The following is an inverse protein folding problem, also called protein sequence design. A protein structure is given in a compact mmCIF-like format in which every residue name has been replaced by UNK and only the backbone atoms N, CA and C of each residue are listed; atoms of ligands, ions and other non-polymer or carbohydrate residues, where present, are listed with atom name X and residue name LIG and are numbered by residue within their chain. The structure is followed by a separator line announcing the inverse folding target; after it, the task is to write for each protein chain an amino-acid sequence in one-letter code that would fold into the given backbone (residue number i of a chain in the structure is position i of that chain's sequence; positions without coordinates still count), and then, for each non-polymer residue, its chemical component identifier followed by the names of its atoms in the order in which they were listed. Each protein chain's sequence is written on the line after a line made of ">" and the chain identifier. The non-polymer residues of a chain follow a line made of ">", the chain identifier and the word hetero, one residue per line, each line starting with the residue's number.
data_IF_483475526023
#
_entry.id   IF_483475526023
#
_cell.length_a   1.000
_cell.length_b   1.000
_cell.length_c   1.000
_cell.angle_alpha   90.00
_cell.angle_beta   90.00
_cell.angle_gamma   90.00
#
_symmetry.space_group_name_H-M   'P 1'
#
loop_
_entity.id
_entity.type
_entity.pdbx_description
1 polymer ?
#
# COMPACT_ATOMS: atom_id res chain seq x y z
N UNK A 1 23.88 -3.00 10.96
CA UNK A 1 23.29 -2.31 9.84
C UNK A 1 22.38 -3.79 9.19
N UNK A 2 21.03 -4.00 9.22
CA UNK A 2 20.66 -5.26 8.58
C UNK A 2 20.29 -4.92 6.84
N UNK A 3 21.20 -6.27 6.55
CA UNK A 3 20.45 -6.60 4.89
C UNK A 3 19.39 -5.30 4.09
N UNK A 4 18.29 -5.14 4.97
CA UNK A 4 16.69 -4.70 4.74
C UNK A 4 17.39 -3.22 4.32
N UNK A 5 18.07 -2.41 5.25
CA UNK A 5 18.48 -1.20 5.47
C UNK A 5 18.91 -0.58 4.12
N UNK A 6 19.56 -1.32 3.52
CA UNK A 6 20.51 -1.02 2.55
C UNK A 6 19.41 -1.00 1.15
N UNK A 7 18.60 -2.12 0.79
CA UNK A 7 17.36 -2.07 0.17
C UNK A 7 16.75 -0.96 0.18
N UNK A 8 16.10 -0.22 1.42
CA UNK A 8 15.65 0.78 1.17
C UNK A 8 15.71 2.04 1.01
N UNK A 9 17.37 2.05 1.68
CA UNK A 9 18.38 3.46 1.11
C UNK A 9 17.99 3.28 -0.98
N UNK A 10 18.73 2.08 -0.79
CA UNK A 10 18.29 2.14 -2.06
C UNK A 10 17.40 2.50 -3.45
N UNK A 11 16.06 1.72 -2.99
CA UNK A 11 15.09 2.34 -3.72
C UNK A 11 14.64 3.46 -3.11
N UNK A 12 14.98 4.36 -2.28
CA UNK A 12 14.65 5.73 -1.65
C UNK A 12 15.77 6.40 -3.20
N UNK A 13 16.90 6.18 -3.03
CA UNK A 13 17.50 7.05 -4.18
C UNK A 13 17.17 6.57 -6.15
N UNK A 14 16.70 5.52 -6.07
CA UNK A 14 16.05 4.85 -7.41
C UNK A 14 15.20 5.96 -7.39
N UNK A 15 13.98 6.31 -6.27
CA UNK A 15 12.59 6.82 -6.30
C UNK A 15 12.89 8.68 -6.64
N UNK A 16 13.80 8.91 -6.22
CA UNK A 16 14.29 10.12 -6.51
C UNK A 16 15.06 10.81 -7.96
N UNK A 17 15.69 9.52 -8.15
CA UNK A 17 16.30 9.30 -9.60
C UNK A 17 15.29 9.81 -10.79
N UNK A 18 14.35 8.46 -10.77
CA UNK A 18 13.29 8.00 -11.51
C UNK A 18 12.20 9.44 -11.58
N UNK A 19 11.71 9.78 -10.40
CA UNK A 19 10.96 11.52 -10.15
C UNK A 19 11.53 12.20 -10.53
N UNK A 20 13.17 12.56 -11.21
CA UNK A 20 13.97 13.68 -11.24
C UNK A 20 13.75 13.55 -13.19
N UNK A 21 13.79 12.25 -13.39
CA UNK A 21 13.47 11.72 -14.97
C UNK A 21 11.82 12.15 -15.67
N UNK A 22 11.03 12.22 -14.61
CA UNK A 22 9.85 12.49 -15.01
C UNK A 22 8.63 11.40 -14.14
N UNK A 23 7.80 12.18 -13.21
CA UNK A 23 6.92 11.42 -12.93
C UNK A 23 6.30 9.65 -13.44
N UNK A 24 6.37 9.70 -14.95
CA UNK A 24 5.44 8.63 -15.36
C UNK A 24 6.94 7.03 -15.64
N UNK A 25 8.03 7.63 -15.32
CA UNK A 25 9.11 6.69 -14.84
C UNK A 25 9.25 5.71 -13.67
N UNK A 26 8.72 7.07 -12.47
CA UNK A 26 8.24 6.13 -11.53
C UNK A 26 6.95 5.19 -11.67
N UNK A 27 6.00 5.69 -11.72
CA UNK A 27 4.91 5.02 -12.04
C UNK A 27 5.29 3.79 -12.71
N UNK A 28 5.95 3.80 -13.66
CA UNK A 28 6.46 2.43 -14.68
C UNK A 28 7.05 1.56 -13.58
N UNK A 29 8.30 1.97 -12.98
CA UNK A 29 9.10 1.41 -11.88
C UNK A 29 8.10 0.50 -11.08
N UNK A 30 7.30 1.15 -10.56
CA UNK A 30 6.01 0.76 -9.60
C UNK A 30 5.22 -0.61 -9.77
N UNK A 31 4.85 -0.61 -11.36
CA UNK A 31 4.03 -1.11 -12.02
C UNK A 31 4.66 -2.63 -12.79
N UNK A 32 6.38 -2.21 -12.55
CA UNK A 32 7.29 -3.53 -12.96
C UNK A 32 7.46 -4.29 -11.99
N UNK A 33 7.79 -3.60 -10.37
CA UNK A 33 7.92 -4.51 -9.49
C UNK A 33 6.40 -5.29 -8.66
N UNK A 34 5.11 -4.64 -9.29
CA UNK A 34 4.07 -5.05 -9.21
C UNK A 34 4.03 -6.38 -9.74
N UNK A 35 4.38 -6.56 -11.11
CA UNK A 35 4.30 -7.55 -12.16
C UNK A 35 5.47 -8.90 -10.97
N UNK A 36 6.63 -8.25 -10.75
CA UNK A 36 7.62 -9.39 -10.19
C UNK A 36 6.90 -9.88 -8.81
N UNK A 37 6.41 -8.85 -8.09
CA UNK A 37 5.05 -9.17 -6.97
C UNK A 37 4.29 -10.49 -7.14
N UNK A 38 3.41 -10.31 -8.18
CA UNK A 38 2.79 -10.98 -8.65
C UNK A 38 3.18 -12.52 -8.54
N UNK A 39 4.64 -13.00 -8.65
CA UNK A 39 4.93 -13.92 -8.08
C UNK A 39 5.08 -15.07 -7.19
N UNK A 40 4.83 -13.88 -6.51
CA UNK A 40 5.20 -14.05 -4.79
C UNK A 40 3.69 -14.14 -4.05
N UNK A 41 2.95 -13.84 -4.84
CA UNK A 41 1.70 -13.67 -4.15
C UNK A 41 -0.07 -13.84 -4.57
N UNK A 42 0.11 -13.41 -5.68
CA UNK A 42 -1.08 -13.76 -7.07
C UNK A 42 -1.77 -14.85 -6.81
N UNK A 43 -1.06 -16.18 -6.59
CA UNK A 43 -1.83 -17.50 -6.51
C UNK A 43 -2.73 -17.55 -5.23
N UNK A 44 -1.76 -17.28 -3.76
CA UNK A 44 -2.56 -17.16 -2.21
C UNK A 44 -3.60 -16.65 -2.24
N UNK A 45 -3.16 -14.90 -3.29
CA UNK A 45 -4.37 -14.20 -3.43
C UNK A 45 -5.64 -14.69 -3.74
N UNK A 46 -5.80 -15.01 -4.96
CA UNK A 46 -6.60 -15.65 -5.80
C UNK A 46 -7.44 -17.04 -5.35
N UNK A 47 -6.49 -17.77 -4.49
CA UNK A 47 -6.93 -18.74 -3.87
C UNK A 47 -7.31 -18.50 -2.29
N UNK A 48 -7.21 -17.99 -1.53
CA UNK A 48 -7.28 -18.20 -0.10
C UNK A 48 -8.33 -16.82 -0.13
N UNK A 49 -8.61 -15.80 -1.05
CA UNK A 49 -9.08 -14.25 -0.71
C UNK A 49 -8.37 -13.53 0.77
N UNK A 50 -9.34 -12.62 0.94
CA UNK A 50 -8.84 -12.17 1.89
C UNK A 50 -8.18 -12.52 3.53
N UNK A 51 -8.45 -13.94 3.77
CA UNK A 51 -7.63 -14.25 4.72
C UNK A 51 -6.51 -14.63 3.48
N UNK A 52 -6.22 -15.39 2.68
CA UNK A 52 -4.67 -15.61 2.49
C UNK A 52 -3.66 -14.29 2.35
N UNK A 53 -4.89 -13.21 1.69
CA UNK A 53 -4.32 -11.92 2.04
C UNK A 53 -3.42 -11.70 3.37
N UNK A 54 -4.01 -11.76 4.39
CA UNK A 54 -4.05 -11.73 5.74
C UNK A 54 -3.08 -12.22 6.24
N UNK A 55 -3.17 -13.91 5.91
CA UNK A 55 -1.95 -14.86 6.19
C UNK A 55 -0.58 -14.26 5.40
N UNK A 56 -0.28 -13.89 4.45
CA UNK A 56 0.67 -13.28 3.46
C UNK A 56 1.17 -12.23 4.22
N UNK A 57 0.41 -11.29 4.74
CA UNK A 57 1.25 -10.02 5.10
C UNK A 57 0.98 -10.07 7.05
N UNK A 58 1.04 -11.25 7.91
CA UNK A 58 0.97 -11.64 8.83
C UNK A 58 2.59 -12.16 8.48
N UNK A 59 3.08 -13.16 7.80
CA UNK A 59 4.23 -13.14 7.67
C UNK A 59 5.28 -11.73 7.93
N UNK A 60 4.72 -10.76 6.54
CA UNK A 60 5.59 -9.94 6.63
C UNK A 60 6.04 -8.97 8.01
N UNK A 61 4.22 -8.83 8.33
CA UNK A 61 4.62 -7.81 9.48
C UNK A 61 5.54 -9.02 10.63
N UNK A 62 6.19 -9.49 10.46
CA UNK A 62 6.87 -10.39 11.78
C UNK A 62 8.45 -9.94 10.90
N UNK A 63 8.47 -10.25 9.81
CA UNK A 63 9.81 -10.42 9.05
C UNK A 63 10.65 -9.25 9.22
N UNK A 64 9.77 -8.03 8.86
CA UNK A 64 10.14 -6.54 8.78
C UNK A 64 9.86 -6.26 10.16
N UNK A 65 9.25 -6.67 11.45
CA UNK A 65 9.27 -5.84 12.29
C UNK A 65 8.21 -4.87 12.59
N UNK A 66 6.99 -5.01 11.20
CA UNK A 66 6.32 -3.41 11.41
C UNK A 66 5.56 -3.39 12.46
N UNK A 67 4.74 -2.26 13.62
CA UNK A 67 3.95 -1.79 14.28
C UNK A 67 2.78 -2.21 13.31
N UNK A 68 2.18 -2.74 13.41
CA UNK A 68 0.93 -2.65 12.71
C UNK A 68 -0.28 -3.72 12.78
N UNK A 69 -1.57 -3.04 13.13
CA UNK A 69 -2.72 -4.18 13.28
C UNK A 69 -3.22 -4.24 12.01
N UNK A 70 -3.88 -5.83 12.10
CA UNK A 70 -4.35 -6.74 10.59
C UNK A 70 -5.66 -7.44 11.17
N UNK A 71 -6.58 -7.65 10.74
CA UNK A 71 -8.31 -7.83 10.71
C UNK A 71 -8.98 -8.03 9.49
N UNK A 72 -9.88 -9.20 10.00
CA UNK A 72 -10.67 -9.10 8.64
C UNK A 72 -12.32 -9.02 9.74
N UNK A 73 -13.23 -8.12 8.93
CA UNK A 73 -14.45 -7.92 10.28
C UNK A 73 -14.92 -7.89 8.53
N UNK A 74 -16.28 -8.25 9.09
CA UNK A 74 -18.07 -8.27 8.49
C UNK A 74 -18.16 -6.75 8.04
N UNK A 75 -18.17 -6.52 6.72
CA UNK A 75 -18.50 -4.79 6.09
C UNK A 75 -20.35 -5.29 6.31
N UNK A 76 -20.77 -4.36 4.97
CA UNK A 76 -21.92 -3.97 4.97
C UNK A 76 -22.52 -5.30 3.73
N UNK A 77 -21.37 -5.42 2.77
CA UNK A 77 -22.22 -6.13 1.89
C UNK A 77 -21.35 -7.24 1.90
N UNK A 78 -19.63 -7.13 2.47
CA UNK A 78 -19.25 -8.59 2.21
C UNK A 78 -18.14 -8.37 3.44
N UNK A 79 -17.36 -9.19 3.64
CA UNK A 79 -16.00 -8.96 4.70
C UNK A 79 -15.19 -7.88 3.83
N UNK A 80 -14.66 -7.40 5.15
CA UNK A 80 -13.33 -6.50 4.89
C UNK A 80 -12.13 -6.36 5.29
N UNK A 81 -11.04 -6.60 4.69
CA UNK A 81 -9.49 -6.92 5.70
C UNK A 81 -9.21 -5.44 5.81
N UNK A 82 -8.88 -5.34 7.29
CA UNK A 82 -8.07 -3.85 7.36
C UNK A 82 -6.73 -3.72 8.00
N UNK A 83 -5.84 -3.05 7.37
CA UNK A 83 -4.28 -3.19 7.68
C UNK A 83 -4.36 -1.85 8.73
N UNK A 84 -3.97 -1.29 9.37
CA UNK A 84 -3.31 0.03 10.20
C UNK A 84 -2.10 -0.44 10.84
N UNK A 85 -1.02 0.55 10.11
CA UNK A 85 0.44 0.91 10.31
C UNK A 85 0.59 1.77 10.94
N UNK A 86 1.39 1.40 12.34
CA UNK A 86 1.56 2.62 13.50
C UNK A 86 2.70 3.07 13.02
N UNK A 87 3.81 2.15 12.69
CA UNK A 87 5.50 2.06 12.78
C UNK A 87 5.29 1.46 11.59
N UNK A 88 6.04 2.32 9.97
CA UNK A 88 6.61 1.77 8.97
C UNK A 88 7.90 1.93 9.06
N UNK A 89 8.68 0.80 9.16
CA UNK A 89 9.96 0.60 9.11
C UNK A 89 10.84 0.55 7.89
N UNK A 90 10.05 0.88 7.02
CA UNK A 90 10.51 1.26 5.66
C UNK A 90 10.59 2.96 5.57
N UNK A 91 9.85 3.55 5.90
CA UNK A 91 9.89 5.10 5.74
C UNK A 91 10.83 5.52 7.31
N UNK A 92 10.71 5.18 8.52
CA UNK A 92 11.52 5.09 9.60
C UNK A 92 12.87 5.08 9.13
N UNK A 93 13.57 3.96 8.47
CA UNK A 93 14.63 3.85 7.77
C UNK A 93 14.87 4.88 6.58
N UNK A 94 14.23 5.40 6.09
CA UNK A 94 14.45 6.88 5.07
C UNK A 94 14.84 7.99 5.71
N UNK A 95 13.40 7.67 6.53
CA UNK A 95 13.96 9.20 7.73
C UNK A 95 15.13 9.46 8.37
N UNK A 96 15.84 8.10 8.92
CA UNK A 96 17.01 7.97 9.66
C UNK A 96 18.56 8.35 8.75
N UNK A 97 17.74 8.62 7.37
CA UNK A 97 19.09 8.78 6.33
C UNK A 97 19.54 10.17 6.16
N UNK A 98 20.91 10.76 6.10
CA UNK A 98 21.36 11.89 5.78
C UNK A 98 20.93 12.64 4.59
N UNK A 99 20.65 11.76 3.32
CA UNK A 99 19.74 11.66 1.84
C UNK A 99 18.30 12.42 2.24
N UNK A 100 17.73 12.48 2.99
CA UNK A 100 16.32 12.40 3.22
C UNK A 100 15.12 11.78 2.14
N UNK A 101 14.25 11.38 2.30
CA UNK A 101 12.71 10.63 1.85
C UNK A 101 12.90 11.56 0.73
N UNK A 102 12.30 10.46 -0.54
CA UNK A 102 11.60 11.06 -1.54
C UNK A 102 10.46 11.36 -1.24
N UNK A 103 9.75 12.65 -1.76
CA UNK A 103 8.48 13.02 -1.23
C UNK A 103 7.38 11.94 -1.58
N UNK A 104 7.78 11.03 -2.82
CA UNK A 104 6.94 10.44 -3.34
C UNK A 104 6.87 8.92 -2.77
N UNK A 105 7.96 8.70 -1.63
CA UNK A 105 8.32 7.38 -1.21
C UNK A 105 7.07 6.28 -0.89
N UNK A 106 6.14 6.64 -0.09
CA UNK A 106 4.78 6.66 0.35
C UNK A 106 4.04 5.66 -0.50
N UNK A 107 4.52 6.48 -1.80
CA UNK A 107 3.36 5.88 -3.24
C UNK A 107 3.86 4.22 -3.78
N UNK A 108 4.74 4.05 -3.32
CA UNK A 108 5.20 2.48 -3.67
C UNK A 108 4.40 1.23 -3.44
N UNK A 109 4.22 1.92 -1.89
CA UNK A 109 2.95 0.45 -1.63
C UNK A 109 1.74 0.75 -2.07
N UNK A 110 0.90 1.49 -2.51
CA UNK A 110 -0.40 1.83 -3.57
C UNK A 110 0.12 1.58 -4.82
N UNK A 111 1.89 1.69 -5.41
CA UNK A 111 1.82 1.45 -7.02
C UNK A 111 2.09 -0.11 -6.82
N UNK A 112 2.65 -0.72 -5.58
CA UNK A 112 2.60 -2.34 -6.09
C UNK A 112 1.58 -3.33 -5.80
N UNK A 113 0.13 -2.99 -4.84
CA UNK A 113 -0.58 -3.67 -4.50
C UNK A 113 -1.50 -3.34 -5.04
N UNK A 114 -1.98 -2.24 -5.88
CA UNK A 114 -2.83 -1.98 -6.49
C UNK A 114 -3.49 -2.57 -7.66
N UNK A 115 -2.28 -2.82 -8.78
CA UNK A 115 -2.85 -3.84 -9.77
C UNK A 115 -2.94 -5.32 -9.54
N UNK A 116 -2.22 -5.66 -8.61
CA UNK A 116 -2.70 -7.05 -8.03
C UNK A 116 -4.34 -7.30 -7.17
N UNK A 117 -4.72 -6.45 -6.40
CA UNK A 117 -5.66 -6.15 -6.20
C UNK A 117 -6.81 -6.17 -7.35
N UNK A 118 -6.90 -5.40 -8.33
CA UNK A 118 -7.47 -5.41 -9.57
C UNK A 118 -7.46 -6.86 -10.71
N UNK A 119 -6.45 -7.76 -10.26
CA UNK A 119 -6.21 -8.91 -11.32
C UNK A 119 -6.76 -10.07 -10.12
N UNK A 120 -6.66 -9.65 -8.89
CA UNK A 120 -7.69 -10.71 -7.86
C UNK A 120 -9.41 -10.16 -7.84
N UNK A 121 -9.67 -9.52 -8.63
CA UNK A 121 -11.02 -8.90 -8.42
C UNK A 121 -11.58 -8.34 -7.01
N UNK A 122 -10.72 -7.55 -5.80
CA UNK A 122 -10.52 -7.39 -4.87
C UNK A 122 -10.75 -5.43 -4.87
N UNK A 123 -11.36 -4.90 -4.64
CA UNK A 123 -11.43 -3.55 -4.09
C UNK A 123 -10.58 -3.09 -3.07
N UNK A 124 -9.92 -1.77 -3.21
CA UNK A 124 -9.15 -1.24 -2.05
C UNK A 124 -9.14 0.09 -2.58
N UNK A 125 -8.50 0.49 -0.90
CA UNK A 125 -8.76 1.62 -0.79
C UNK A 125 -7.13 1.58 0.36
N UNK A 126 -6.45 2.98 -0.07
CA UNK A 126 -5.22 2.85 0.34
C UNK A 126 -5.11 4.67 0.65
N UNK A 127 -5.16 4.67 2.19
CA UNK A 127 -4.79 5.89 2.74
C UNK A 127 -3.23 6.13 3.25
N UNK A 128 -2.38 7.08 3.01
CA UNK A 128 -1.45 7.42 3.19
C UNK A 128 -1.50 8.17 4.95
N UNK A 129 -2.53 8.70 5.15
CA UNK A 129 -2.30 9.16 6.39
C UNK A 129 -1.90 10.45 5.78
N UNK A 130 -0.25 10.15 5.85
CA UNK A 130 0.64 11.78 5.87
C UNK A 130 1.92 10.81 5.11
N UNK A 131 3.15 12.00 4.27
CA UNK A 131 3.59 11.33 3.81
C UNK A 131 5.06 11.63 4.65
N UNK A 132 4.77 12.01 5.47
CA UNK A 132 5.84 12.41 6.46
C UNK A 132 5.91 11.57 8.24
N UNK A 133 4.83 11.15 7.97
CA UNK A 133 4.72 9.90 9.22
C UNK A 133 4.84 8.90 8.60
N UNK A 134 5.46 7.61 9.50
CA UNK A 134 5.66 6.14 9.09
C UNK A 134 4.04 5.50 9.71
N UNK A 135 3.05 6.02 9.27
CA UNK A 135 1.68 5.60 9.18
C UNK A 135 0.88 5.48 8.38
N UNK A 136 0.02 4.63 7.75
CA UNK A 136 -0.92 4.31 6.50
C UNK A 136 -2.01 3.45 7.00
N UNK A 137 -2.90 3.73 6.66
CA UNK A 137 -4.09 2.27 6.69
C UNK A 137 -4.13 1.99 4.94
N UNK A 138 -4.95 0.30 5.21
CA UNK A 138 -5.39 -0.26 4.15
C UNK A 138 -6.63 -0.88 4.45
N UNK A 139 -7.91 -0.88 3.23
CA UNK A 139 -9.08 -1.40 3.70
C UNK A 139 -8.94 -2.50 2.30
N UNK A 140 -9.38 -3.63 1.86
CA UNK A 140 -9.37 -4.30 1.06
C UNK A 140 -11.01 -4.74 1.20
N UNK A 141 -11.94 -4.64 0.05
CA UNK A 141 -13.18 -5.57 0.40
C UNK A 141 -13.37 -5.92 -0.52
N UNK A 142 -14.30 -7.45 -0.31
CA UNK A 142 -15.15 -8.04 -1.48
C UNK A 142 -15.96 -7.53 -2.85
N UNK A 143 -16.91 -6.29 -1.75
CA UNK A 143 -18.01 -5.85 -2.82
C UNK A 143 -17.64 -4.00 -2.67
N UNK A 144 -18.15 -3.48 -4.19
CA UNK A 144 -17.29 -2.60 -4.30
C UNK A 144 -18.39 -0.94 -3.54
N UNK A 145 -18.90 -1.30 -2.66
CA UNK A 145 -20.37 -0.86 -2.31
C UNK A 145 -19.47 -0.26 -1.06
N UNK A 146 -18.80 -1.65 0.04
CA UNK A 146 -17.80 -1.32 1.37
C UNK A 146 -17.14 -0.23 0.90
N UNK A 147 -15.74 -0.64 -0.57
CA UNK A 147 -15.23 -0.01 -0.38
C UNK A 147 -15.47 1.34 -1.26
N UNK A 148 -16.52 1.60 -1.84
CA UNK A 148 -16.73 3.05 -1.91
C UNK A 148 -17.44 3.88 -0.54
N UNK A 149 -18.06 3.18 0.28
CA UNK A 149 -18.29 3.78 1.85
C UNK A 149 -16.84 4.46 2.21
N UNK A 150 -16.05 3.67 2.18
CA UNK A 150 -14.25 3.63 2.87
C UNK A 150 -13.97 4.68 2.31
N UNK A 151 -13.91 4.88 0.89
CA UNK A 151 -13.09 5.92 -0.23
C UNK A 151 -13.65 7.37 0.44
N UNK A 152 -15.02 7.85 0.34
CA UNK A 152 -15.94 8.25 1.29
C UNK A 152 -15.16 8.99 2.44
N UNK A 153 -15.23 7.92 3.14
CA UNK A 153 -14.68 8.45 4.70
C UNK A 153 -12.87 8.73 4.54
N UNK A 154 -12.72 8.29 4.21
CA UNK A 154 -11.17 8.71 3.81
C UNK A 154 -11.04 10.00 3.40
N UNK A 155 -11.65 10.20 2.17
CA UNK A 155 -12.08 11.66 1.13
C UNK A 155 -12.69 12.52 2.34
N UNK A 156 -13.32 12.35 3.16
CA UNK A 156 -13.92 13.48 3.93
C UNK A 156 -12.53 13.74 5.15
N UNK A 157 -11.97 12.91 5.52
CA UNK A 157 -11.07 13.37 6.62
C UNK A 157 -9.95 14.26 6.15
N UNK A 158 -9.84 13.79 5.12
CA UNK A 158 -8.82 14.47 3.95
C UNK A 158 -8.96 15.41 3.76
N UNK A 159 -10.47 15.86 3.97
CA UNK A 159 -11.10 17.33 3.29
C UNK A 159 -11.10 17.31 1.54
N UNK A 160 -10.88 16.08 1.22
CA UNK A 160 -10.79 15.65 -0.39
C UNK A 160 -10.00 15.85 -0.93
N UNK A 161 -8.91 16.16 -0.46
CA UNK A 161 -7.13 16.10 -0.91
C UNK A 161 -7.07 14.16 -1.09
N UNK A 162 -7.05 14.53 -2.70
CA UNK A 162 -7.02 12.67 -3.42
C UNK A 162 -5.73 12.38 -3.68
N UNK A 163 -4.67 13.69 -2.86
CA UNK A 163 -3.01 12.76 -3.45
C UNK A 163 -2.41 12.07 -1.99
N UNK A 164 -3.43 12.11 -0.98
CA UNK A 164 -3.26 11.14 0.23
C UNK A 164 -3.81 10.12 0.38
N UNK A 165 -4.96 9.63 -1.20
CA UNK A 165 -5.90 8.04 -1.32
C UNK A 165 -5.64 8.09 -2.31
N UNK A 166 -5.55 6.59 -2.48
CA UNK A 166 -5.26 5.51 -3.60
C UNK A 166 -6.50 4.76 -3.63
N UNK A 167 -6.70 4.31 -5.00
CA UNK A 167 -7.55 3.13 -4.77
C UNK A 167 -7.98 2.49 -6.60
N UNK A 168 -8.40 0.89 -6.74
CA UNK A 168 -8.81 0.87 -8.26
C UNK A 168 -9.52 0.11 -8.78
N UNK A 169 -10.66 0.97 -8.09
CA UNK A 169 -12.22 1.10 -8.84
C UNK A 169 -12.50 2.67 -9.18
N UNK A 170 -13.41 2.77 -10.04
CA UNK A 170 -14.32 3.22 -10.62
C UNK A 170 -15.02 4.44 -9.46
N UNK A 171 -14.60 5.52 -9.18
CA UNK A 171 -15.88 6.40 -8.28
C UNK A 171 -16.92 6.03 -8.91
N UNK A 172 -18.40 6.55 -8.35
CA UNK A 172 -19.56 6.99 -8.66
C UNK A 172 -19.84 8.46 -9.40
N UNK A 173 -20.12 8.63 -10.48
CA UNK A 173 -20.75 10.13 -11.25
C UNK A 173 -21.63 10.73 -10.10
#
# INVERSE_FOLDING_TARGET
>A
MIPSDHFVRFYNEIFKFLENKGHEHLEDYFLTISRHQETHCLKQFSEGGLQGMYDYWMVIKKEENCDSDKFIEDGQYGKVLKSFMSGCPSLGKVQDNDAGACPLYCYHCPGWILPIMSKVGYYYVYDLISLDMPRCQATICEHIEDARAQLKMVLNRHKGDRSLVKWNFPEED
#
